data_IF_808654447642
#
_entry.id   IF_808654447642
#
_cell.length_a   1.000
_cell.length_b   1.000
_cell.length_c   1.000
_cell.angle_alpha   90.00
_cell.angle_beta   90.00
_cell.angle_gamma   90.00
#
_symmetry.space_group_name_H-M   'P 1'
#
loop_
_entity.id
_entity.type
_entity.pdbx_description
1 polymer ?
#
# COMPACT_ATOMS: atom_id res chain seq x y z
N UNK A 1 45.98 4.23 48.11
CA UNK A 1 44.81 3.17 49.03
C UNK A 1 43.76 3.40 47.46
N UNK A 2 43.01 2.25 47.29
CA UNK A 2 42.25 1.95 46.69
C UNK A 2 41.21 2.65 46.03
N UNK A 3 40.42 2.09 44.73
CA UNK A 3 38.84 2.64 43.94
C UNK A 3 37.91 1.83 44.85
N UNK A 4 36.81 2.32 44.73
CA UNK A 4 36.16 1.33 43.68
C UNK A 4 35.28 1.90 42.40
N UNK A 5 35.22 1.16 41.30
CA UNK A 5 34.52 1.33 40.03
C UNK A 5 32.75 1.62 40.14
N UNK A 6 32.42 2.54 39.79
CA UNK A 6 30.56 2.46 39.30
C UNK A 6 30.54 2.32 38.53
N UNK A 7 30.53 0.91 37.96
CA UNK A 7 30.14 0.62 36.38
C UNK A 7 28.64 0.29 36.64
N UNK A 8 27.85 1.64 36.43
CA UNK A 8 26.59 1.46 35.90
C UNK A 8 26.21 0.66 34.85
N UNK A 9 26.16 -0.67 35.06
CA UNK A 9 25.37 -1.50 33.78
C UNK A 9 24.17 -0.94 33.55
N UNK A 10 23.99 -0.21 32.55
CA UNK A 10 22.92 0.01 31.88
C UNK A 10 22.36 -1.34 31.88
N UNK A 11 21.47 -1.58 32.88
CA UNK A 11 20.15 -2.91 32.23
C UNK A 11 19.44 -2.16 30.87
N UNK A 12 20.10 -3.08 29.65
CA UNK A 12 19.78 -3.00 28.69
C UNK A 12 17.98 -3.69 28.52
N UNK A 13 17.01 -2.42 28.97
CA UNK A 13 15.77 -3.34 29.13
C UNK A 13 15.53 -3.65 28.06
N UNK A 14 15.16 -5.21 28.01
CA UNK A 14 14.71 -5.91 27.13
C UNK A 14 13.28 -5.82 26.67
N UNK A 15 12.86 -5.02 25.93
CA UNK A 15 11.76 -5.04 25.37
C UNK A 15 10.40 -6.27 25.42
N UNK A 16 9.24 -5.57 26.19
CA UNK A 16 8.45 -6.98 26.91
C UNK A 16 7.88 -7.69 25.24
N UNK A 17 7.41 -8.57 25.47
CA UNK A 17 7.01 -9.85 24.59
C UNK A 17 6.35 -9.00 23.31
N UNK A 18 5.26 -8.37 24.26
CA UNK A 18 4.35 -7.15 23.35
C UNK A 18 4.79 -6.24 22.66
N UNK A 19 5.71 -5.49 23.03
CA UNK A 19 6.54 -4.28 22.41
C UNK A 19 7.67 -4.81 21.35
N UNK A 20 7.74 -6.04 21.58
CA UNK A 20 8.57 -6.81 20.23
C UNK A 20 7.70 -7.03 19.67
N UNK A 21 6.97 -7.86 19.70
CA UNK A 21 5.50 -8.55 18.59
C UNK A 21 5.09 -6.95 17.93
N UNK A 22 4.59 -5.90 18.35
CA UNK A 22 4.10 -4.67 17.56
C UNK A 22 5.24 -3.96 17.35
N UNK A 23 6.31 -4.16 17.19
CA UNK A 23 7.72 -3.55 16.19
C UNK A 23 7.71 -4.57 15.61
N UNK A 24 7.89 -5.70 15.92
CA UNK A 24 7.58 -6.48 14.87
C UNK A 24 6.95 -6.41 13.60
N UNK A 25 5.56 -5.91 14.29
CA UNK A 25 4.58 -5.80 13.47
C UNK A 25 4.33 -4.73 12.58
N UNK A 26 5.15 -3.89 13.23
CA UNK A 26 5.36 -2.60 12.49
C UNK A 26 6.67 -2.47 11.56
N UNK A 27 7.12 -3.38 11.76
CA UNK A 27 8.65 -3.94 10.42
C UNK A 27 7.96 -3.93 9.49
N UNK A 28 7.23 -5.42 9.49
CA UNK A 28 6.79 -6.00 8.24
C UNK A 28 5.95 -5.71 7.56
N UNK A 29 5.06 -4.56 7.97
CA UNK A 29 4.08 -4.03 7.52
C UNK A 29 5.03 -3.03 6.54
N UNK A 30 5.95 -2.52 7.02
CA UNK A 30 6.82 -1.25 6.54
C UNK A 30 7.31 -2.09 5.26
N UNK A 31 8.43 -3.03 5.42
CA UNK A 31 8.83 -3.78 4.22
C UNK A 31 7.72 -4.42 3.34
N UNK A 32 6.80 -4.90 3.45
CA UNK A 32 6.11 -5.27 2.67
C UNK A 32 5.57 -4.00 1.48
N UNK A 33 5.16 -2.63 2.34
CA UNK A 33 4.73 -1.60 1.67
C UNK A 33 5.81 -0.87 0.84
N UNK A 34 7.34 -0.60 1.26
CA UNK A 34 8.72 -0.42 0.86
C UNK A 34 8.17 -1.32 -0.89
N UNK A 35 8.45 -3.10 -0.40
CA UNK A 35 8.48 -3.99 -1.44
C UNK A 35 7.33 -3.46 -2.60
N UNK A 36 6.02 -3.46 -2.41
CA UNK A 36 4.91 -3.23 -3.19
C UNK A 36 5.03 -1.81 -4.02
N UNK A 37 5.96 -0.69 -2.89
CA UNK A 37 5.51 0.76 -4.00
C UNK A 37 6.56 0.68 -4.84
N UNK A 38 7.81 -0.13 -4.44
CA UNK A 38 8.94 -0.12 -5.63
C UNK A 38 8.81 -0.95 -6.27
N UNK A 39 7.90 -2.00 -6.45
CA UNK A 39 7.57 -2.57 -7.40
C UNK A 39 6.60 -2.07 -8.56
N UNK A 40 5.82 -1.30 -7.94
CA UNK A 40 4.71 -0.32 -8.64
C UNK A 40 5.15 0.54 -9.00
N UNK A 41 6.28 1.40 -8.71
CA UNK A 41 7.00 2.53 -9.16
C UNK A 41 8.14 2.20 -10.75
N UNK A 42 8.40 0.87 -10.67
CA UNK A 42 8.99 0.30 -11.42
C UNK A 42 8.11 -0.26 -12.90
N UNK A 43 6.89 -0.19 -12.49
CA UNK A 43 6.41 -0.25 -13.80
C UNK A 43 5.54 1.04 -14.23
N UNK A 44 5.05 1.33 -12.89
CA UNK A 44 4.83 3.56 -13.50
C UNK A 44 5.59 4.08 -14.07
N UNK A 45 6.87 3.35 -13.91
CA UNK A 45 8.29 4.53 -14.68
C UNK A 45 7.92 4.52 -16.53
N UNK A 46 7.43 3.53 -16.98
CA UNK A 46 7.00 3.57 -18.49
C UNK A 46 5.83 4.16 -18.64
N UNK A 47 5.19 4.97 -17.77
CA UNK A 47 4.38 6.00 -17.99
C UNK A 47 4.60 7.14 -17.32
N UNK A 48 5.82 7.53 -16.74
CA UNK A 48 5.80 8.90 -16.30
C UNK A 48 5.38 8.72 -14.91
N UNK A 49 4.89 8.48 -14.28
CA UNK A 49 4.07 8.18 -12.87
C UNK A 49 4.71 7.28 -11.74
N UNK A 50 4.48 8.06 -10.60
CA UNK A 50 5.29 7.65 -9.45
C UNK A 50 4.29 7.32 -8.30
N UNK A 51 4.73 6.33 -7.48
CA UNK A 51 3.68 6.52 -6.12
C UNK A 51 5.07 6.50 -4.85
N UNK A 52 4.24 7.73 -3.89
CA UNK A 52 4.98 7.56 -2.66
C UNK A 52 4.32 6.93 -1.76
N UNK A 53 3.29 7.12 -1.73
CA UNK A 53 2.37 6.25 -0.61
C UNK A 53 1.50 5.52 -1.39
N UNK A 54 1.06 4.52 -1.50
CA UNK A 54 0.64 3.26 -1.80
C UNK A 54 -1.20 4.08 -1.51
N UNK A 55 -1.53 4.50 -0.25
CA UNK A 55 -2.86 4.14 0.38
C UNK A 55 -3.48 5.59 -0.52
N UNK A 56 -2.98 6.75 -0.38
CA UNK A 56 -2.95 8.31 -0.86
C UNK A 56 -3.16 7.97 -2.13
N UNK A 57 -2.14 7.58 -2.83
CA UNK A 57 -1.83 8.01 -4.21
C UNK A 57 -2.67 7.14 -5.29
N UNK A 58 -3.50 5.96 -4.58
CA UNK A 58 -3.84 4.98 -5.23
C UNK A 58 -5.62 5.42 -4.95
N UNK A 59 -5.94 6.35 -4.33
CA UNK A 59 -7.27 6.16 -3.89
C UNK A 59 -7.97 6.86 -5.08
N UNK A 60 -7.20 7.87 -5.89
CA UNK A 60 -7.72 8.34 -7.08
C UNK A 60 -8.36 7.69 -8.35
N UNK A 61 -7.74 6.56 -8.27
CA UNK A 61 -7.68 5.45 -9.00
C UNK A 61 -7.14 5.61 -10.38
N UNK A 62 -6.34 6.60 -10.56
CA UNK A 62 -5.86 7.18 -11.62
C UNK A 62 -4.64 6.10 -11.74
N UNK A 63 -3.38 6.30 -11.61
CA UNK A 63 -2.24 5.93 -10.85
C UNK A 63 -2.56 4.06 -10.86
N UNK A 64 -3.60 3.46 -10.10
CA UNK A 64 -3.94 2.37 -10.15
C UNK A 64 -4.39 1.77 -11.74
N UNK A 65 -5.58 2.32 -12.35
CA UNK A 65 -5.73 2.18 -13.87
C UNK A 65 -4.35 2.24 -14.42
N UNK A 66 -3.56 3.42 -14.16
CA UNK A 66 -2.20 3.25 -15.02
C UNK A 66 -1.45 1.93 -14.87
N UNK A 67 -1.23 1.35 -13.72
CA UNK A 67 0.06 0.25 -13.21
C UNK A 67 -0.93 -0.96 -14.20
N UNK A 68 -2.81 -1.32 -13.52
CA UNK A 68 -3.18 -2.25 -14.48
C UNK A 68 -3.30 -2.40 -16.13
N UNK A 69 -3.14 -1.10 -16.83
CA UNK A 69 -2.77 -0.61 -17.94
C UNK A 69 -1.20 -1.21 -18.55
N UNK A 70 -0.02 -1.23 -17.72
CA UNK A 70 1.45 -1.50 -17.77
C UNK A 70 0.78 -3.43 -17.83
N UNK A 71 0.55 -3.55 -16.55
CA UNK A 71 0.81 -4.78 -16.25
C UNK A 71 -0.08 -5.91 -17.34
N UNK A 72 -1.25 -5.67 -17.39
CA UNK A 72 -1.93 -6.21 -18.60
C UNK A 72 -1.46 -5.70 -19.96
N UNK A 73 -0.94 -5.05 -20.60
CA UNK A 73 -0.21 -4.61 -21.35
C UNK A 73 -1.88 -4.16 -22.48
N UNK A 74 -3.07 -3.74 -21.80
CA UNK A 74 -4.32 -3.71 -22.67
C UNK A 74 -4.45 -2.05 -22.08
N UNK A 75 -5.36 -1.27 -22.38
CA UNK A 75 -6.45 -0.47 -22.46
C UNK A 75 -7.52 -0.49 -21.69
N UNK A 76 -7.48 0.57 -20.11
CA UNK A 76 -8.58 0.43 -19.93
C UNK A 76 -9.71 1.15 -20.19
N UNK A 77 -11.44 0.95 -20.11
CA UNK A 77 -12.05 1.61 -20.30
C UNK A 77 -12.43 3.03 -19.90
N UNK A 78 -13.18 3.80 -20.19
CA UNK A 78 -13.08 5.42 -20.48
C UNK A 78 -13.15 5.49 -18.89
N UNK A 79 -12.33 6.23 -18.17
CA UNK A 79 -12.01 7.04 -16.97
C UNK A 79 -12.07 8.52 -16.77
N UNK A 80 -12.51 8.31 -15.55
CA UNK A 80 -12.73 10.46 -15.24
C UNK A 80 -10.76 10.81 -15.24
N UNK A 81 -10.50 11.53 -15.68
CA UNK A 81 -8.93 11.94 -15.89
C UNK A 81 -8.60 13.13 -15.14
N UNK A 82 -10.03 13.74 -14.63
CA UNK A 82 -9.50 14.74 -13.72
C UNK A 82 -10.61 14.82 -12.39
N UNK A 83 -10.29 13.32 -11.67
CA UNK A 83 -11.52 13.26 -10.30
C UNK A 83 -11.79 14.06 -8.76
N UNK A 84 -12.24 15.13 -9.67
CA UNK A 84 -12.51 16.05 -8.08
C UNK A 84 -13.57 15.84 -7.13
N UNK A 85 -14.53 14.59 -7.49
CA UNK A 85 -15.83 14.14 -6.37
C UNK A 85 -15.35 12.65 -6.44
N UNK A 86 -15.38 12.80 -4.82
CA UNK A 86 -15.13 11.17 -4.11
C UNK A 86 -16.12 9.76 -5.28
N UNK A 87 -17.40 10.41 -5.70
CA UNK A 87 -17.92 9.81 -6.62
C UNK A 87 -16.99 9.21 -7.99
N UNK A 88 -16.28 10.37 -8.83
CA UNK A 88 -15.52 10.08 -9.89
C UNK A 88 -14.10 9.21 -9.52
N UNK A 89 -13.84 9.54 -7.97
CA UNK A 89 -13.07 8.45 -7.31
C UNK A 89 -13.22 7.22 -7.83
N UNK A 90 -14.15 7.22 -6.79
CA UNK A 90 -15.18 5.20 -6.64
C UNK A 90 -14.94 4.79 -8.26
N UNK A 91 -15.35 5.50 -8.96
CA UNK A 91 -16.12 4.97 -10.64
C UNK A 91 -14.18 5.06 -11.02
N UNK A 92 -13.05 5.26 -10.79
CA UNK A 92 -11.98 5.58 -11.75
C UNK A 92 -11.44 3.82 -10.84
N UNK A 93 -11.63 3.59 -9.51
CA UNK A 93 -11.23 2.66 -9.01
C UNK A 93 -11.81 1.23 -9.32
N UNK A 94 -13.17 1.60 -9.77
CA UNK A 94 -14.07 0.59 -9.53
C UNK A 94 -14.04 -0.23 -10.67
N UNK A 95 -13.94 0.42 -12.14
CA UNK A 95 -12.95 0.10 -13.59
C UNK A 95 -11.87 -0.59 -13.47
N UNK A 96 -10.56 -0.52 -12.30
CA UNK A 96 -9.86 -1.01 -12.31
C UNK A 96 -9.74 -2.01 -11.53
N UNK A 97 -10.84 -2.50 -10.74
CA UNK A 97 -10.39 -3.32 -9.93
C UNK A 97 -11.90 -4.58 -10.65
N UNK A 98 -12.69 -4.09 -11.66
CA UNK A 98 -13.72 -5.04 -12.74
C UNK A 98 -13.05 -5.45 -13.68
N UNK A 99 -12.33 -4.36 -14.34
CA UNK A 99 -11.19 -4.99 -15.09
C UNK A 99 -10.13 -6.15 -14.83
N UNK A 100 -9.69 -6.12 -13.62
CA UNK A 100 -9.02 -7.26 -12.98
C UNK A 100 -9.75 -8.58 -12.95
N UNK A 101 -11.55 -8.22 -12.09
CA UNK A 101 -11.58 -9.32 -11.98
C UNK A 101 -12.38 -10.11 -13.14
N UNK A 102 -12.66 -9.37 -14.34
CA UNK A 102 -13.87 -9.85 -15.34
C UNK A 102 -12.36 -10.37 -16.64
N UNK A 103 -11.62 -9.41 -16.82
CA UNK A 103 -10.62 -9.63 -17.97
C UNK A 103 -9.04 -10.54 -17.54
N UNK A 104 -8.95 -10.41 -16.52
CA UNK A 104 -7.57 -11.01 -15.92
C UNK A 104 -7.64 -12.29 -15.01
N UNK A 105 -9.53 -12.73 -14.35
CA UNK A 105 -9.37 -13.36 -13.80
C UNK A 105 -8.81 -13.54 -12.31
N UNK A 106 -8.01 -12.43 -11.76
CA UNK A 106 -7.53 -12.53 -10.43
C UNK A 106 -8.95 -12.09 -9.18
N UNK A 107 -9.06 -12.88 -8.57
CA UNK A 107 -9.79 -12.89 -7.93
C UNK A 107 -9.11 -11.60 -6.24
N UNK A 108 -10.05 -11.03 -6.04
CA UNK A 108 -9.45 -9.77 -5.72
C UNK A 108 -9.71 -10.35 -4.13
N UNK A 109 -9.37 -10.79 -2.91
CA UNK A 109 -9.28 -11.49 -2.02
C UNK A 109 -9.03 -10.17 -1.07
N UNK A 110 -9.69 -9.84 0.22
CA UNK A 110 -9.27 -8.61 0.77
C UNK A 110 -9.41 -7.64 0.92
N UNK A 111 -10.02 -6.65 -0.28
CA UNK A 111 -10.11 -5.75 -0.18
C UNK A 111 -11.50 -5.50 -0.31
N UNK A 112 -12.49 -5.96 -0.14
CA UNK A 112 -14.13 -6.02 -0.10
C UNK A 112 -14.49 -5.95 1.72
N UNK A 113 -13.33 -6.22 2.42
CA UNK A 113 -13.86 -6.38 3.17
C UNK A 113 -13.87 -4.95 4.11
N UNK A 114 -12.78 -3.90 3.44
CA UNK A 114 -12.61 -2.34 4.32
C UNK A 114 -13.88 -1.52 3.42
N UNK A 115 -14.52 -2.26 2.00
CA UNK A 115 -15.71 -1.47 1.30
C UNK A 115 -17.06 -1.66 2.28
N UNK A 116 -17.20 -2.88 2.90
CA UNK A 116 -18.41 -3.22 3.57
C UNK A 116 -18.42 -2.32 4.90
N UNK A 117 -17.45 -1.98 5.52
CA UNK A 117 -17.42 -0.84 6.88
C UNK A 117 -18.08 0.23 6.15
N UNK A 118 -18.61 0.46 4.90
CA UNK A 118 -19.67 1.92 4.93
C UNK A 118 -21.15 1.65 4.24
N UNK A 119 -21.42 0.42 4.59
CA UNK A 119 -22.79 0.13 4.66
C UNK A 119 -23.82 -0.09 6.16
N UNK A 120 -23.42 0.26 6.91
CA UNK A 120 -24.20 0.75 8.01
C UNK A 120 -23.74 1.95 9.18
#
# INVERSE_FOLDING_TARGET
MQQPQNGQQQQEEQPDEMERDLAEDAVWKRIQQNTFTRWANEHLKTVGKTIANLETDLSDGLRLIALVEVLSGRRLPKHNKKPTFRSQKLENVSVALKFLEEDEGIKIVNIGEFLNCNKY
#
